data_IF_710441366227
#
_entry.id   IF_710441366227
#
_cell.length_a   1.000
_cell.length_b   1.000
_cell.length_c   1.000
_cell.angle_alpha   90.00
_cell.angle_beta   90.00
_cell.angle_gamma   90.00
#
_symmetry.space_group_name_H-M   'P 1'
#
loop_
_entity.id
_entity.type
_entity.pdbx_description
1 polymer ?
#
# COMPACT_ATOMS: atom_id res chain seq x y z
N UNK A 1 31.28 67.51 26.91
CA UNK A 1 31.86 67.38 25.73
C UNK A 1 32.38 68.85 25.04
N UNK A 2 31.69 70.20 25.20
CA UNK A 2 31.76 71.24 24.69
C UNK A 2 33.26 71.71 25.75
N UNK A 3 33.28 71.71 26.76
CA UNK A 3 34.53 72.42 27.72
C UNK A 3 36.31 71.55 26.74
N UNK A 4 36.12 70.31 26.68
CA UNK A 4 36.81 69.79 26.05
C UNK A 4 37.40 69.88 24.38
N UNK A 5 36.14 70.36 23.60
CA UNK A 5 36.24 70.69 22.28
C UNK A 5 36.86 72.15 22.10
N UNK A 6 35.98 73.16 23.27
CA UNK A 6 36.65 74.46 23.03
C UNK A 6 38.27 74.71 23.78
N UNK A 7 38.79 73.86 24.43
CA UNK A 7 40.02 73.99 25.20
C UNK A 7 40.91 73.24 23.55
N UNK A 8 40.35 72.35 23.04
CA UNK A 8 40.98 71.61 21.70
C UNK A 8 41.31 72.60 20.47
N UNK A 9 40.15 73.54 20.81
CA UNK A 9 39.98 74.56 19.55
C UNK A 9 40.82 76.02 19.84
N UNK A 10 41.59 75.87 20.97
CA UNK A 10 42.23 77.10 21.53
C UNK A 10 40.91 78.24 21.84
N UNK A 11 39.69 77.90 21.94
CA UNK A 11 39.00 79.09 21.70
C UNK A 11 38.64 79.79 23.43
N UNK A 12 39.53 80.57 23.08
CA UNK A 12 39.78 81.54 24.67
C UNK A 12 39.43 82.99 24.56
N UNK A 13 39.63 83.90 25.11
CA UNK A 13 38.64 85.41 25.53
C UNK A 13 39.81 85.87 24.22
N UNK A 14 40.46 85.69 23.56
CA UNK A 14 41.38 86.29 22.84
C UNK A 14 39.89 85.84 21.15
N UNK A 15 39.57 84.50 21.31
CA UNK A 15 38.77 84.14 19.89
C UNK A 15 37.26 85.39 20.51
N UNK A 16 37.08 85.22 21.47
CA UNK A 16 35.67 86.03 21.82
C UNK A 16 35.75 87.57 21.32
N UNK A 17 37.18 87.99 21.42
CA UNK A 17 37.36 89.32 20.88
C UNK A 17 37.23 89.42 19.66
N UNK A 18 38.36 88.67 18.76
CA UNK A 18 38.63 88.22 17.42
C UNK A 18 36.77 87.86 16.90
N UNK A 19 36.03 87.31 17.29
CA UNK A 19 34.69 87.16 16.64
C UNK A 19 33.67 88.48 17.03
N UNK A 20 33.91 89.31 18.19
CA UNK A 20 33.16 90.33 17.87
C UNK A 20 33.64 91.65 17.00
N UNK A 21 34.90 91.87 16.30
CA UNK A 21 35.77 92.40 15.88
C UNK A 21 34.84 91.82 14.12
N UNK A 22 34.71 90.55 14.37
CA UNK A 22 34.15 89.57 12.76
C UNK A 22 32.52 89.95 12.76
N UNK A 23 32.04 89.92 13.86
CA UNK A 23 30.43 90.33 13.84
C UNK A 23 29.93 91.79 12.48
N UNK A 24 30.65 93.01 12.79
CA UNK A 24 29.79 94.00 11.88
C UNK A 24 30.19 93.74 10.53
N UNK A 25 31.44 92.66 10.17
CA UNK A 25 31.58 92.52 8.71
C UNK A 25 30.37 91.45 8.58
N UNK A 26 30.20 90.22 9.12
CA UNK A 26 29.37 89.33 8.95
C UNK A 26 27.80 89.80 9.35
N UNK A 27 27.53 91.10 9.59
CA UNK A 27 26.25 91.78 9.55
C UNK A 27 25.87 92.30 8.27
N UNK A 28 27.03 92.84 7.17
CA UNK A 28 26.92 93.64 6.05
C UNK A 28 26.71 93.03 5.11
N UNK A 29 27.75 91.30 5.05
CA UNK A 29 27.94 90.23 4.14
C UNK A 29 26.77 89.01 4.09
N UNK A 30 26.32 88.50 5.43
CA UNK A 30 26.14 87.41 5.18
C UNK A 30 24.66 87.27 4.70
N UNK A 31 23.48 88.34 4.58
CA UNK A 31 22.58 87.78 3.01
C UNK A 31 23.23 87.37 2.17
N UNK A 32 24.12 88.64 1.79
CA UNK A 32 24.69 87.66 0.07
C UNK A 32 25.53 86.79 -0.18
N UNK A 33 26.26 86.62 0.91
CA UNK A 33 27.50 85.40 0.85
C UNK A 33 26.20 84.03 1.08
N UNK A 34 24.98 83.90 2.37
CA UNK A 34 24.07 83.14 2.25
C UNK A 34 23.45 82.67 0.83
N UNK A 35 22.63 84.02 -0.07
CA UNK A 35 22.62 84.39 -1.05
C UNK A 35 23.22 83.41 -2.95
N UNK A 36 24.52 83.30 -2.32
CA UNK A 36 25.49 82.98 -3.44
C UNK A 36 26.09 82.11 -2.63
N UNK A 37 25.72 81.47 -1.79
CA UNK A 37 25.70 80.06 -1.39
C UNK A 37 24.71 78.84 -2.18
N UNK A 38 23.39 79.56 -2.23
CA UNK A 38 22.78 78.59 -2.04
C UNK A 38 22.79 78.70 -4.10
N UNK A 39 22.71 79.97 -4.58
CA UNK A 39 22.83 79.91 -6.21
C UNK A 39 24.01 78.87 -6.34
N UNK A 40 25.14 78.71 -5.69
CA UNK A 40 26.30 77.73 -5.85
C UNK A 40 25.59 76.34 -5.99
N UNK A 41 24.90 76.01 -4.67
CA UNK A 41 24.34 74.98 -3.81
C UNK A 41 23.35 73.98 -5.05
N UNK A 42 22.66 75.19 -5.69
CA UNK A 42 21.31 74.65 -6.70
C UNK A 42 22.02 75.06 -7.91
N UNK A 43 23.24 75.11 -8.15
CA UNK A 43 23.77 74.89 -9.81
C UNK A 43 25.07 73.46 -9.75
N UNK A 44 25.16 73.47 -8.70
CA UNK A 44 26.56 72.18 -8.61
C UNK A 44 25.56 70.83 -8.82
N UNK A 45 26.08 69.85 -9.42
CA UNK A 45 25.69 68.82 -9.75
C UNK A 45 26.01 67.95 -8.37
N UNK A 46 25.35 66.94 -7.81
CA UNK A 46 25.50 66.23 -6.07
C UNK A 46 25.62 67.54 -4.97
N UNK A 47 25.06 68.50 -5.04
CA UNK A 47 24.91 69.35 -4.30
C UNK A 47 23.62 69.51 -3.74
N UNK A 48 22.79 69.97 -5.37
CA UNK A 48 21.51 70.70 -5.73
C UNK A 48 20.71 69.47 -5.12
N UNK A 49 21.01 68.32 -5.05
CA UNK A 49 19.50 67.01 -4.70
C UNK A 49 18.99 66.92 -3.58
N UNK A 50 19.16 67.42 -2.40
CA UNK A 50 18.62 67.90 -1.16
C UNK A 50 17.99 68.82 -1.28
N UNK A 51 18.06 70.05 -1.76
CA UNK A 51 17.50 71.20 -2.00
C UNK A 51 16.42 71.19 -3.64
N UNK A 52 15.84 70.17 -4.04
CA UNK A 52 15.00 70.19 -5.76
C UNK A 52 13.74 70.89 -5.22
N UNK A 53 13.21 70.34 -4.00
CA UNK A 53 12.07 71.35 -4.00
C UNK A 53 12.55 73.01 -3.62
N UNK A 54 12.06 74.12 -4.32
CA UNK A 54 12.37 75.59 -4.24
C UNK A 54 11.69 76.10 -2.98
N UNK A 55 10.75 75.51 -2.96
CA UNK A 55 9.42 75.99 -1.72
C UNK A 55 10.13 76.45 -0.50
N UNK A 56 11.28 75.25 -0.15
CA UNK A 56 11.48 75.90 1.47
C UNK A 56 13.51 76.54 1.56
N UNK A 57 13.84 77.25 0.13
CA UNK A 57 15.06 77.78 0.66
C UNK A 57 14.73 78.89 0.94
N UNK A 58 14.02 79.75 1.14
CA UNK A 58 13.73 81.14 1.97
C UNK A 58 13.43 80.78 3.34
N UNK A 59 13.46 79.79 4.10
CA UNK A 59 13.34 79.13 5.13
C UNK A 59 14.60 78.36 5.45
N UNK A 60 15.25 77.73 4.42
CA UNK A 60 16.37 77.51 5.20
C UNK A 60 17.31 78.52 5.14
N UNK A 61 17.54 79.28 4.53
CA UNK A 61 17.78 80.69 3.76
C UNK A 61 18.27 81.04 5.77
N UNK A 62 17.08 81.47 6.25
CA UNK A 62 16.60 82.64 7.14
C UNK A 62 17.08 81.36 8.52
N UNK A 63 16.62 80.13 8.16
CA UNK A 63 17.09 79.41 9.46
C UNK A 63 19.09 79.15 9.96
N UNK A 64 19.86 79.15 8.58
CA UNK A 64 20.80 79.42 8.48
C UNK A 64 21.34 80.90 9.12
N UNK A 65 21.15 81.99 8.86
CA UNK A 65 21.74 83.78 8.76
C UNK A 65 21.34 83.14 10.09
N UNK A 66 20.14 82.94 10.78
CA UNK A 66 20.20 82.94 12.57
C UNK A 66 21.02 82.05 13.13
N UNK A 67 21.52 80.70 12.21
CA UNK A 67 22.62 79.95 12.92
C UNK A 67 23.72 81.12 13.23
N UNK A 68 24.34 81.29 11.81
CA UNK A 68 25.47 81.96 12.11
C UNK A 68 25.59 83.33 13.07
N UNK A 69 24.18 84.20 12.80
CA UNK A 69 24.60 85.52 13.31
C UNK A 69 24.25 85.15 14.92
N UNK A 70 23.30 84.03 15.65
CA UNK A 70 22.98 83.84 16.99
C UNK A 70 23.64 82.53 18.11
N UNK A 71 24.47 82.25 17.09
CA UNK A 71 24.89 80.92 17.65
C UNK A 71 26.46 80.76 17.51
N UNK A 72 26.36 80.91 16.14
CA UNK A 72 27.89 80.47 15.54
C UNK A 72 29.01 81.63 16.15
N UNK A 73 28.49 83.24 15.81
CA UNK A 73 29.76 84.18 15.52
C UNK A 73 29.08 85.20 16.71
N UNK A 74 28.07 84.15 17.95
CA UNK A 74 27.45 85.56 18.88
C UNK A 74 28.80 85.29 20.27
N UNK A 75 29.70 84.52 20.19
CA UNK A 75 30.76 84.14 20.97
C UNK A 75 30.41 83.42 21.74
N UNK A 76 29.14 83.04 22.80
CA UNK A 76 28.17 82.34 23.46
C UNK A 76 27.96 81.20 22.99
N UNK A 77 29.18 79.70 23.46
CA UNK A 77 28.90 78.51 23.23
C UNK A 77 27.90 77.99 24.44
N UNK A 78 26.82 78.23 24.66
CA UNK A 78 26.10 77.88 26.44
C UNK A 78 25.12 76.53 25.37
N UNK A 79 24.55 76.03 26.15
CA UNK A 79 22.96 75.04 26.28
C UNK A 79 22.31 74.99 25.12
N UNK A 80 21.90 76.50 24.98
CA UNK A 80 21.16 76.54 23.57
C UNK A 80 21.94 76.90 22.78
N UNK A 81 23.28 76.76 21.91
CA UNK A 81 24.22 76.92 21.23
C UNK A 81 24.07 75.41 21.03
N UNK A 82 24.50 74.29 21.88
CA UNK A 82 24.41 72.98 21.84
C UNK A 82 23.28 72.08 21.28
N UNK A 83 21.77 72.27 21.53
CA UNK A 83 20.59 71.94 21.24
C UNK A 83 20.33 72.62 20.37
N UNK A 84 20.59 73.77 19.11
CA UNK A 84 20.46 74.06 18.15
C UNK A 84 22.14 73.82 16.92
N UNK A 85 23.09 72.90 17.62
CA UNK A 85 23.67 71.70 17.15
C UNK A 85 23.13 70.58 17.09
N UNK A 86 22.60 70.39 17.78
CA UNK A 86 21.55 69.08 18.00
C UNK A 86 20.75 68.93 16.62
N UNK A 87 19.75 70.02 16.61
CA UNK A 87 18.82 70.23 16.05
C UNK A 87 19.46 70.30 14.48
N UNK A 88 20.39 71.10 14.14
CA UNK A 88 21.28 71.12 12.69
C UNK A 88 21.71 69.62 12.55
N UNK A 89 22.53 68.77 13.14
CA UNK A 89 23.18 67.75 12.89
C UNK A 89 21.65 66.99 12.48
N UNK A 90 20.63 66.71 13.47
CA UNK A 90 19.81 65.66 13.39
C UNK A 90 18.63 65.99 11.61
N UNK A 91 18.95 67.23 11.76
CA UNK A 91 18.15 67.70 10.33
C UNK A 91 18.88 67.57 9.51
N UNK A 92 20.25 67.32 9.39
CA UNK A 92 20.68 66.89 7.96
C UNK A 92 21.51 65.66 8.15
N UNK A 93 21.24 65.15 9.42
CA UNK A 93 21.06 63.24 9.22
C UNK A 93 19.36 62.77 8.60
N UNK A 94 18.56 63.97 8.67
CA UNK A 94 17.29 62.81 8.83
C UNK A 94 17.19 63.53 6.80
N UNK A 95 17.65 64.48 6.09
CA UNK A 95 17.47 65.01 4.79
C UNK A 95 19.21 64.22 3.94
N UNK A 96 19.14 63.35 4.34
CA UNK A 96 20.67 62.74 3.52
C UNK A 96 21.53 63.75 3.26
N UNK A 97 21.97 64.79 3.78
CA UNK A 97 23.13 65.38 3.63
C UNK A 97 24.36 65.01 3.49
N UNK A 98 25.33 64.87 2.85
CA UNK A 98 26.13 64.02 3.14
C UNK A 98 27.26 65.13 3.80
N UNK A 99 28.22 64.39 4.99
CA UNK A 99 29.21 64.87 5.84
C UNK A 99 29.99 65.93 4.44
N UNK A 100 30.46 65.46 3.29
CA UNK A 100 30.82 65.74 1.82
C UNK A 100 30.38 67.15 1.63
N UNK A 101 28.97 67.25 1.57
CA UNK A 101 28.17 68.28 1.18
C UNK A 101 28.08 69.31 2.27
N UNK A 102 28.49 69.00 3.25
CA UNK A 102 28.19 69.92 4.52
C UNK A 102 29.42 70.24 4.60
N UNK A 103 30.24 70.10 4.65
CA UNK A 103 32.09 70.17 4.46
C UNK A 103 32.41 71.08 3.75
N UNK A 104 31.74 71.18 2.01
CA UNK A 104 31.85 72.00 0.75
C UNK A 104 30.92 73.39 1.39
N UNK A 105 29.87 73.12 2.02
CA UNK A 105 29.17 74.39 2.50
C UNK A 105 29.83 75.21 3.36
N UNK A 106 30.59 74.36 4.64
CA UNK A 106 31.42 75.24 5.39
C UNK A 106 32.49 76.12 4.96
N UNK A 107 33.19 75.17 3.99
CA UNK A 107 34.53 75.74 3.31
C UNK A 107 34.06 77.21 2.54
N UNK A 108 32.42 77.14 1.69
CA UNK A 108 31.95 78.42 1.24
C UNK A 108 32.14 79.63 1.97
N UNK A 109 31.37 79.20 3.50
CA UNK A 109 31.50 80.63 3.86
C UNK A 109 32.54 80.94 4.33
N UNK A 110 33.33 80.09 4.78
CA UNK A 110 35.03 80.44 4.71
C UNK A 110 35.84 81.44 4.31
N UNK A 111 35.81 80.57 2.63
CA UNK A 111 36.39 81.73 2.14
C UNK A 111 35.37 82.81 1.66
N UNK A 112 34.38 83.08 1.46
CA UNK A 112 33.88 84.31 1.43
C UNK A 112 34.15 85.44 2.64
N UNK A 113 33.82 84.65 3.98
CA UNK A 113 34.26 85.50 5.08
C UNK A 113 36.05 86.04 5.54
N UNK A 114 36.68 85.10 4.43
CA UNK A 114 38.35 85.22 4.73
C UNK A 114 38.63 86.23 3.50
N UNK A 115 37.49 86.50 2.39
CA UNK A 115 37.76 87.75 1.37
C UNK A 115 37.34 88.89 2.41
N UNK A 116 36.23 89.13 2.86
CA UNK A 116 35.56 90.19 3.40
C UNK A 116 36.70 90.35 4.79
N UNK A 117 36.67 89.80 5.17
CA UNK A 117 37.79 90.36 6.31
C UNK A 117 39.10 90.69 6.09
N UNK A 118 39.75 89.91 4.99
CA UNK A 118 41.26 90.60 4.54
C UNK A 118 41.08 91.52 3.80
N UNK A 119 39.95 92.04 3.13
CA UNK A 119 39.50 93.62 2.42
C UNK A 119 39.56 94.60 3.83
N UNK A 120 38.39 94.19 5.27
CA UNK A 120 38.30 95.26 6.20
C UNK A 120 39.71 95.87 6.15
N UNK A 121 40.46 94.79 6.55
CA UNK A 121 41.89 94.77 7.33
C UNK A 121 42.98 94.74 6.70
N UNK A 122 42.77 95.33 5.50
CA UNK A 122 43.90 95.33 4.88
C UNK A 122 45.28 96.22 5.35
N UNK A 123 44.47 97.36 6.00
CA UNK A 123 46.37 97.89 6.43
C UNK A 123 46.26 97.03 7.53
N UNK A 124 45.82 96.85 8.39
CA UNK A 124 46.24 95.84 9.79
C UNK A 124 46.29 94.31 9.54
N UNK A 125 47.06 93.64 9.42
CA UNK A 125 47.02 92.29 9.21
C UNK A 125 47.40 91.59 10.16
N UNK A 126 48.22 91.63 11.13
CA UNK A 126 47.68 90.87 12.75
C UNK A 126 46.27 91.06 13.15
N UNK A 127 45.54 91.66 12.93
CA UNK A 127 44.14 92.55 13.25
C UNK A 127 43.53 91.34 12.21
N UNK A 128 43.55 91.01 11.30
CA UNK A 128 42.86 90.25 10.16
C UNK A 128 43.17 89.03 10.57
N UNK A 129 44.38 88.51 10.79
CA UNK A 129 44.61 86.80 11.10
C UNK A 129 44.30 86.64 12.03
N UNK A 130 43.87 87.46 13.65
CA UNK A 130 43.42 87.71 14.63
C UNK A 130 41.94 87.34 14.21
N UNK A 131 41.17 87.48 13.89
CA UNK A 131 39.78 87.41 13.13
C UNK A 131 39.71 86.67 12.41
N UNK A 132 40.10 86.12 11.71
CA UNK A 132 40.55 84.75 10.77
C UNK A 132 40.78 83.52 11.55
N UNK A 133 41.24 83.57 12.34
CA UNK A 133 41.75 82.46 13.68
C UNK A 133 40.78 82.56 14.40
N UNK A 134 39.96 83.50 15.08
CA UNK A 134 38.80 83.35 15.75
C UNK A 134 37.36 83.03 14.98
N UNK A 135 37.19 83.12 13.37
CA UNK A 135 35.95 82.81 12.65
C UNK A 135 36.80 81.21 12.00
N UNK A 136 37.83 80.51 11.95
CA UNK A 136 38.25 79.44 11.70
C UNK A 136 37.72 78.30 13.15
N UNK A 137 38.11 79.11 14.55
CA UNK A 137 37.83 78.10 15.52
C UNK A 137 36.64 78.23 15.99
N UNK A 138 35.57 79.03 15.41
CA UNK A 138 33.97 79.16 15.62
C UNK A 138 33.56 78.19 14.44
N UNK A 139 34.34 77.94 13.21
CA UNK A 139 33.51 77.10 12.37
C UNK A 139 33.74 75.69 12.52
N UNK A 140 34.78 75.56 12.98
CA UNK A 140 35.40 74.38 13.35
C UNK A 140 34.72 73.91 14.45
N UNK A 141 34.64 74.52 15.39
CA UNK A 141 33.67 74.00 16.99
C UNK A 141 32.68 73.28 16.20
N UNK A 142 31.76 74.08 15.57
CA UNK A 142 30.38 74.27 15.41
C UNK A 142 30.17 73.11 14.51
N UNK A 143 30.81 72.62 12.95
CA UNK A 143 31.10 71.61 12.09
C UNK A 143 30.95 70.65 13.14
N UNK A 144 32.19 70.18 14.22
CA UNK A 144 32.62 68.78 14.61
C UNK A 144 31.33 68.88 15.40
N UNK A 145 30.89 69.73 16.27
CA UNK A 145 29.61 69.82 17.11
C UNK A 145 28.24 69.40 16.57
N UNK A 146 28.04 69.61 15.53
CA UNK A 146 27.00 68.87 14.43
C UNK A 146 27.11 67.45 13.52
N UNK A 147 28.14 67.54 13.05
CA UNK A 147 28.70 65.88 12.37
C UNK A 147 28.76 64.84 13.82
N UNK A 148 29.18 65.57 14.96
CA UNK A 148 28.93 64.49 15.72
C UNK A 148 27.21 63.85 16.32
N UNK A 149 27.01 64.58 16.21
CA UNK A 149 25.39 64.40 16.50
C UNK A 149 24.71 63.75 14.93
N UNK A 150 25.03 64.41 13.59
CA UNK A 150 25.19 63.45 12.52
C UNK A 150 25.52 61.92 12.57
N UNK A 151 26.57 61.76 12.99
CA UNK A 151 27.00 60.19 12.98
C UNK A 151 26.39 59.59 13.80
N UNK A 152 26.60 60.17 15.36
CA UNK A 152 26.13 59.31 16.37
C UNK A 152 24.31 58.83 15.62
N UNK A 153 23.76 59.61 14.73
CA UNK A 153 21.86 58.92 14.43
C UNK A 153 22.33 58.20 13.25
N UNK A 154 23.06 58.41 12.52
CA UNK A 154 22.94 57.57 11.41
C UNK A 154 23.55 55.90 12.00
N UNK A 155 24.34 55.86 12.84
CA UNK A 155 25.10 54.63 13.65
C UNK A 155 23.64 53.90 14.07
N UNK A 156 23.19 54.72 14.88
CA UNK A 156 22.22 54.46 15.66
C UNK A 156 20.92 53.77 14.87
N UNK A 157 20.53 54.41 13.53
CA UNK A 157 19.58 54.20 12.49
C UNK A 157 20.22 52.23 11.74
N UNK A 158 21.50 52.77 11.70
CA UNK A 158 22.13 51.42 11.15
C UNK A 158 22.34 50.44 11.64
N UNK A 159 22.39 50.27 12.94
CA UNK A 159 22.86 49.85 14.46
C UNK A 159 20.87 48.68 14.39
N UNK A 160 20.31 49.40 14.28
CA UNK A 160 18.47 49.15 14.89
C UNK A 160 18.19 48.47 13.42
N UNK A 161 18.40 49.00 12.50
CA UNK A 161 18.12 48.28 10.85
C UNK A 161 18.56 46.91 10.94
N UNK A 162 19.74 46.73 11.49
CA UNK A 162 20.88 45.61 11.33
C UNK A 162 20.38 44.63 12.31
N UNK A 163 20.04 45.35 13.64
CA UNK A 163 19.67 44.09 14.24
C UNK A 163 18.12 43.68 14.26
N UNK A 164 17.05 44.44 13.78
CA UNK A 164 15.79 44.10 13.06
C UNK A 164 15.72 42.98 11.98
N UNK A 165 16.75 43.15 10.71
CA UNK A 165 17.20 42.23 10.19
C UNK A 165 17.47 40.83 10.46
N UNK A 166 18.95 41.24 11.55
CA UNK A 166 19.02 39.95 12.30
C UNK A 166 17.88 39.12 12.96
N UNK A 167 17.06 39.93 13.66
CA UNK A 167 16.35 39.46 14.17
C UNK A 167 15.07 38.42 13.62
N UNK A 168 14.72 39.21 12.29
CA UNK A 168 13.94 38.46 11.18
C UNK A 168 14.68 37.17 10.70
N UNK A 169 15.83 37.19 10.83
CA UNK A 169 16.38 36.04 9.99
C UNK A 169 16.42 34.90 10.72
N UNK A 170 16.99 35.27 12.14
CA UNK A 170 16.47 34.39 13.49
C UNK A 170 15.74 33.64 13.66
N UNK A 171 14.33 34.48 13.37
CA UNK A 171 13.13 33.94 13.56
C UNK A 171 12.57 32.66 12.45
N UNK A 172 13.32 33.33 11.03
CA UNK A 172 12.59 32.35 10.10
C UNK A 172 13.76 31.35 10.10
N UNK A 173 14.94 31.43 10.02
CA UNK A 173 15.38 30.00 10.80
C UNK A 173 15.10 29.17 11.53
N UNK A 174 14.87 29.42 12.53
CA UNK A 174 14.50 28.74 14.19
C UNK A 174 12.69 28.28 13.54
N UNK A 175 11.96 29.12 12.24
CA UNK A 175 10.89 27.89 12.13
C UNK A 175 11.43 27.18 10.99
N UNK A 176 12.28 27.29 10.69
CA UNK A 176 12.38 25.74 9.25
C UNK A 176 13.31 24.82 10.02
N UNK A 177 14.37 25.06 11.12
CA UNK A 177 14.74 23.92 12.01
C UNK A 177 13.33 23.23 12.58
N UNK A 178 12.63 23.98 13.41
CA UNK A 178 11.32 23.55 13.94
C UNK A 178 10.45 22.57 12.95
N UNK A 179 10.11 23.23 12.22
CA UNK A 179 9.41 21.89 10.75
C UNK A 179 10.24 20.88 9.95
N UNK A 180 11.83 20.95 10.28
CA UNK A 180 12.44 20.01 9.95
C UNK A 180 13.08 18.69 11.23
N UNK A 181 12.94 19.08 12.22
CA UNK A 181 12.76 18.58 13.26
C UNK A 181 11.39 17.76 14.00
N UNK A 182 10.36 18.57 13.32
CA UNK A 182 8.73 17.88 12.90
C UNK A 182 8.63 16.74 11.88
N UNK A 183 9.01 17.39 10.88
CA UNK A 183 9.31 15.94 10.04
C UNK A 183 10.43 14.85 10.02
N UNK A 184 11.15 14.75 10.90
CA UNK A 184 12.31 13.56 11.44
C UNK A 184 11.90 13.15 11.86
N UNK A 185 11.04 13.79 13.20
CA UNK A 185 10.37 12.90 14.01
C UNK A 185 8.90 11.98 13.35
N UNK A 186 8.71 12.51 12.56
CA UNK A 186 7.58 12.06 11.64
C UNK A 186 8.22 10.46 10.37
N UNK A 187 9.28 10.64 9.72
CA UNK A 187 10.07 9.93 9.64
C UNK A 187 10.25 9.05 10.24
N UNK A 188 10.64 9.06 11.30
CA UNK A 188 11.03 8.04 12.34
C UNK A 188 10.14 7.17 13.15
N UNK A 189 8.30 7.72 13.17
CA UNK A 189 7.17 7.56 13.30
C UNK A 189 7.05 6.36 12.00
N UNK A 190 7.03 7.20 10.59
CA UNK A 190 6.77 6.13 9.63
C UNK A 190 7.75 4.97 9.36
N UNK A 191 9.22 5.01 9.86
CA UNK A 191 10.04 4.40 9.90
C UNK A 191 9.74 3.03 10.46
N UNK A 192 9.22 3.18 11.47
CA UNK A 192 8.59 2.13 12.78
C UNK A 192 7.59 1.63 12.58
N UNK A 193 6.26 2.65 11.80
CA UNK A 193 4.90 1.79 11.44
C UNK A 193 5.59 0.88 10.36
N UNK A 194 6.20 0.98 9.55
CA UNK A 194 6.90 0.37 8.44
C UNK A 194 7.14 -1.05 8.57
N UNK A 195 8.30 -1.11 10.17
CA UNK A 195 8.75 -2.27 10.37
C UNK A 195 7.88 -3.15 11.29
N UNK A 196 6.71 -2.02 11.83
CA UNK A 196 5.59 -3.52 12.37
C UNK A 196 4.90 -3.77 11.30
N UNK A 197 4.30 -3.18 9.90
CA UNK A 197 3.93 -3.80 8.90
C UNK A 197 4.43 -4.93 8.34
N UNK A 198 6.03 -5.05 8.01
CA UNK A 198 6.70 -5.81 7.39
C UNK A 198 6.85 -7.24 8.18
N UNK A 199 6.96 -6.99 9.55
CA UNK A 199 7.05 -7.99 10.54
C UNK A 199 5.48 -8.76 10.25
N UNK A 200 4.36 -8.36 10.54
CA UNK A 200 3.48 -8.52 10.14
C UNK A 200 2.61 -9.31 8.85
N UNK A 201 3.35 -9.50 7.59
CA UNK A 201 3.46 -9.62 6.30
C UNK A 201 4.44 -10.88 6.10
N UNK A 202 5.72 -10.88 6.82
CA UNK A 202 6.27 -11.77 7.62
C UNK A 202 5.44 -12.87 7.62
N UNK A 203 4.84 -13.00 9.16
CA UNK A 203 4.43 -13.59 10.08
C UNK A 203 2.90 -14.36 9.11
N UNK A 204 2.68 -13.39 8.58
CA UNK A 204 1.33 -14.07 7.51
C UNK A 204 1.69 -14.57 6.64
N UNK A 205 2.59 -14.33 5.67
CA UNK A 205 3.58 -15.15 4.67
C UNK A 205 4.35 -16.17 5.20
N UNK A 206 4.85 -16.51 6.25
CA UNK A 206 4.77 -17.77 7.04
C UNK A 206 3.94 -18.91 6.80
N UNK A 207 2.38 -18.25 8.04
CA UNK A 207 1.10 -18.97 7.83
C UNK A 207 0.56 -19.27 6.38
N UNK A 208 1.09 -18.47 5.27
CA UNK A 208 0.62 -19.17 3.84
C UNK A 208 1.44 -19.80 3.09
N UNK A 209 3.02 -20.29 3.67
CA UNK A 209 3.69 -21.09 3.46
C UNK A 209 3.15 -22.38 4.07
N UNK A 210 2.80 -22.40 5.30
CA UNK A 210 2.74 -23.73 6.08
C UNK A 210 1.35 -24.53 5.37
N UNK A 211 0.33 -23.40 5.00
CA UNK A 211 -1.18 -23.70 4.58
C UNK A 211 -1.28 -24.72 3.25
N UNK A 212 0.01 -23.89 2.51
CA UNK A 212 0.03 -23.99 0.89
C UNK A 212 0.87 -26.01 1.41
N UNK A 213 1.75 -25.62 1.76
CA UNK A 213 2.52 -27.01 2.45
C UNK A 213 1.45 -28.00 2.76
N UNK A 214 0.52 -28.07 3.78
CA UNK A 214 -0.60 -29.02 4.31
C UNK A 214 -1.32 -28.87 2.54
N UNK A 215 -1.78 -27.96 2.29
CA UNK A 215 -2.55 -28.13 1.11
C UNK A 215 -2.12 -29.45 -0.17
N UNK A 216 -0.42 -29.56 -0.17
CA UNK A 216 0.01 -30.21 -1.11
C UNK A 216 0.60 -31.45 -0.84
N UNK A 217 0.01 -32.06 0.92
CA UNK A 217 0.25 -32.76 1.43
C UNK A 217 -1.20 -33.75 1.66
N UNK A 218 -2.35 -32.74 1.84
CA UNK A 218 -3.59 -33.20 1.57
C UNK A 218 -3.85 -33.97 0.44
N UNK A 219 -3.38 -32.91 -1.36
CA UNK A 219 -3.37 -33.25 -2.09
C UNK A 219 -2.82 -34.70 -2.36
N UNK A 220 -1.61 -34.84 -2.11
CA UNK A 220 -0.65 -36.19 -2.59
C UNK A 220 -1.24 -37.41 -2.00
N UNK A 221 -2.35 -37.52 -0.25
CA UNK A 221 -3.24 -38.18 -0.06
C UNK A 221 -4.47 -38.75 -1.14
N UNK A 222 -4.72 -36.99 -1.88
CA UNK A 222 -6.08 -37.47 -2.60
C UNK A 222 -5.91 -38.38 -3.79
N UNK A 223 -4.31 -37.76 -4.26
CA UNK A 223 -4.22 -38.79 -5.26
C UNK A 223 -3.48 -40.16 -5.06
N UNK A 224 -3.37 -40.21 -3.78
CA UNK A 224 -3.09 -41.79 -3.72
C UNK A 224 -4.60 -42.54 -3.57
N UNK A 225 -5.22 -41.91 -3.09
CA UNK A 225 -6.53 -42.35 -2.76
C UNK A 225 -7.30 -42.68 -3.77
N UNK A 226 -7.27 -42.01 -5.12
CA UNK A 226 -7.79 -42.21 -5.90
C UNK A 226 -6.79 -43.20 -7.21
N UNK A 227 -5.96 -43.39 -6.85
CA UNK A 227 -4.98 -44.36 -7.33
C UNK A 227 -5.55 -45.86 -6.94
N UNK A 228 -5.72 -45.98 -5.73
CA UNK A 228 -6.37 -46.81 -5.13
C UNK A 228 -8.01 -47.20 -5.33
N UNK A 229 -8.74 -46.43 -5.62
CA UNK A 229 -10.01 -46.03 -6.28
C UNK A 229 -9.76 -46.78 -7.62
N UNK A 230 -8.72 -46.48 -8.62
CA UNK A 230 -8.48 -46.80 -9.97
C UNK A 230 -8.39 -47.74 -9.68
N UNK A 231 -7.72 -48.93 -8.61
CA UNK A 231 -7.33 -49.97 -8.49
C UNK A 231 -8.34 -50.66 -8.19
N UNK A 232 -9.52 -50.58 -7.36
CA UNK A 232 -10.77 -51.49 -6.83
C UNK A 232 -11.66 -51.50 -7.83
N UNK A 233 -11.80 -50.31 -8.94
CA UNK A 233 -12.57 -50.18 -10.18
C UNK A 233 -12.70 -50.86 -11.13
N UNK A 234 -11.20 -51.00 -11.53
CA UNK A 234 -10.34 -51.85 -12.19
C UNK A 234 -11.17 -53.70 -11.91
N UNK A 235 -10.59 -53.99 -10.80
CA UNK A 235 -10.90 -55.20 -10.12
C UNK A 235 -12.51 -55.55 -10.10
N UNK A 236 -13.47 -54.55 -9.64
CA UNK A 236 -14.69 -54.77 -9.95
C UNK A 236 -15.29 -54.80 -11.75
N UNK A 237 -14.76 -54.16 -12.27
CA UNK A 237 -14.87 -54.30 -14.05
C UNK A 237 -14.54 -55.54 -14.35
N UNK A 238 -13.47 -56.40 -13.70
CA UNK A 238 -12.83 -57.45 -14.19
C UNK A 238 -13.98 -59.04 -13.46
N UNK A 239 -14.63 -58.40 -12.47
CA UNK A 239 -15.07 -59.01 -11.61
C UNK A 239 -16.80 -59.22 -12.26
N UNK A 240 -17.56 -58.12 -12.85
CA UNK A 240 -18.71 -58.16 -13.46
C UNK A 240 -18.36 -58.90 -14.66
N UNK A 241 -17.38 -59.04 -15.63
CA UNK A 241 -17.35 -59.40 -16.93
C UNK A 241 -17.10 -60.91 -16.46
N UNK A 242 -16.84 -61.48 -14.76
CA UNK A 242 -16.39 -62.96 -15.06
C UNK A 242 -17.88 -63.30 -14.78
N UNK A 243 -18.39 -62.32 -14.41
CA UNK A 243 -19.99 -63.10 -13.35
C UNK A 243 -21.08 -62.84 -14.58
N UNK A 244 -20.98 -62.13 -15.50
CA UNK A 244 -21.78 -62.02 -17.13
C UNK A 244 -21.05 -63.50 -17.91
N UNK A 245 -20.04 -63.63 -17.61
CA UNK A 245 -19.53 -64.72 -18.84
C UNK A 245 -20.17 -66.27 -18.53
N UNK A 246 -19.89 -66.15 -16.83
CA UNK A 246 -20.58 -67.31 -16.09
C UNK A 246 -22.40 -67.77 -16.19
N UNK A 247 -23.22 -66.52 -16.19
CA UNK A 247 -24.20 -66.07 -15.86
C UNK A 247 -24.73 -66.49 -17.55
N UNK A 248 -24.14 -66.36 -18.40
CA UNK A 248 -24.25 -66.97 -20.04
C UNK A 248 -24.09 -68.57 -20.07
N UNK A 249 -23.08 -68.55 -19.48
CA UNK A 249 -22.75 -69.98 -19.63
C UNK A 249 -23.62 -70.92 -18.63
N UNK A 250 -24.10 -70.67 -17.46
CA UNK A 250 -25.16 -71.23 -16.42
C UNK A 250 -26.68 -71.01 -17.38
N UNK A 251 -26.82 -70.35 -17.99
CA UNK A 251 -28.19 -70.15 -18.75
C UNK A 251 -28.48 -71.30 -19.97
N UNK A 252 -27.01 -71.41 -21.05
CA UNK A 252 -27.07 -72.08 -21.86
C UNK A 252 -27.20 -73.92 -21.18
N UNK A 253 -26.51 -74.32 -20.13
CA UNK A 253 -26.77 -75.15 -19.42
C UNK A 253 -28.52 -75.79 -19.02
N UNK A 254 -28.84 -74.55 -18.57
CA UNK A 254 -30.59 -74.74 -18.00
C UNK A 254 -31.47 -74.94 -19.09
N UNK A 255 -30.97 -74.63 -20.04
CA UNK A 255 -31.69 -74.38 -21.79
C UNK A 255 -31.06 -76.12 -22.36
N UNK A 256 -29.60 -76.31 -21.65
CA UNK A 256 -29.84 -78.11 -22.43
C UNK A 256 -30.75 -79.08 -21.34
N UNK A 257 -30.87 -78.42 -19.76
CA UNK A 257 -31.62 -79.35 -19.04
C UNK A 257 -32.86 -79.31 -19.05
N UNK A 258 -33.67 -78.22 -19.41
CA UNK A 258 -34.93 -78.11 -20.04
C UNK A 258 -35.37 -78.56 -21.19
N UNK A 259 -34.41 -78.94 -22.12
CA UNK A 259 -34.69 -80.04 -23.87
C UNK A 259 -34.76 -81.57 -23.04
N UNK A 260 -34.14 -81.64 -22.02
CA UNK A 260 -33.76 -83.07 -21.20
C UNK A 260 -35.09 -83.22 -20.64
N UNK A 261 -36.04 -82.71 -20.14
CA UNK A 261 -36.84 -82.34 -19.07
C UNK A 261 -38.17 -82.85 -20.21
N UNK A 262 -37.94 -81.74 -21.40
CA UNK A 262 -39.20 -82.02 -22.10
C UNK A 262 -38.97 -83.58 -23.01
N UNK A 263 -37.97 -84.35 -22.87
CA UNK A 263 -38.08 -85.56 -23.73
C UNK A 263 -37.98 -86.53 -22.76
N UNK A 264 -38.03 -86.25 -21.17
CA UNK A 264 -38.35 -87.48 -20.11
C UNK A 264 -39.84 -87.06 -20.16
N UNK A 265 -39.91 -86.19 -20.41
CA UNK A 265 -41.81 -85.09 -20.20
C UNK A 265 -42.60 -86.15 -21.83
N UNK A 266 -42.06 -86.17 -22.23
CA UNK A 266 -42.54 -86.81 -23.40
C UNK A 266 -42.69 -88.83 -23.60
N UNK A 267 -41.56 -89.16 -22.93
CA UNK A 267 -41.44 -90.09 -22.97
C UNK A 267 -42.13 -90.89 -21.59
N UNK A 268 -42.60 -90.36 -20.85
CA UNK A 268 -43.19 -90.48 -19.49
C UNK A 268 -44.76 -90.69 -20.11
N UNK A 269 -44.77 -89.70 -21.20
CA UNK A 269 -46.57 -89.46 -21.22
C UNK A 269 -46.46 -90.81 -22.90
N UNK A 270 -45.65 -91.04 -23.62
CA UNK A 270 -45.15 -92.42 -24.64
C UNK A 270 -45.63 -93.86 -23.59
N UNK A 271 -45.49 -93.60 -22.19
CA UNK A 271 -45.45 -95.04 -21.49
C UNK A 271 -46.26 -95.11 -20.78
N UNK A 272 -46.97 -93.83 -20.68
CA UNK A 272 -48.44 -93.65 -19.93
C UNK A 272 -49.52 -94.50 -21.05
N UNK A 273 -49.26 -94.22 -22.56
CA UNK A 273 -50.44 -94.48 -23.02
C UNK A 273 -50.22 -95.90 -23.38
N UNK A 274 -48.85 -96.42 -23.50
CA UNK A 274 -48.89 -97.89 -23.55
C UNK A 274 -49.29 -98.83 -22.44
N UNK A 275 -49.38 -98.01 -21.10
CA UNK A 275 -49.74 -98.79 -20.11
C UNK A 275 -51.16 -99.11 -20.08
N UNK A 276 -51.97 -97.85 -20.73
CA UNK A 276 -52.97 -97.83 -20.62
C UNK A 276 -53.78 -98.60 -21.61
N UNK A 277 -53.21 -98.98 -22.53
CA UNK A 277 -53.41 -99.73 -23.88
C UNK A 277 -52.78 -101.64 -22.86
N UNK A 278 -51.93 -101.81 -22.48
CA UNK A 278 -51.60 -103.11 -21.90
C UNK A 278 -53.00 -103.13 -20.87
N UNK A 279 -53.50 -102.17 -20.51
CA UNK A 279 -54.70 -102.32 -19.01
C UNK A 279 -55.82 -102.74 -19.25
N UNK A 280 -56.02 -102.29 -20.80
CA UNK A 280 -57.29 -102.13 -21.73
C UNK A 280 -57.15 -103.82 -22.30
N UNK A 281 -56.04 -104.45 -22.61
CA UNK A 281 -56.28 -105.77 -23.27
C UNK A 281 -55.80 -106.52 -21.86
N UNK A 282 -55.73 -106.45 -20.97
CA UNK A 282 -55.77 -107.29 -19.70
C UNK A 282 -57.21 -107.02 -18.99
N UNK A 283 -57.70 -106.09 -19.53
CA UNK A 283 -59.20 -106.51 -18.76
C UNK A 283 -59.90 -107.31 -19.84
N UNK A 284 -59.96 -106.99 -21.36
CA UNK A 284 -60.56 -107.70 -22.47
C UNK A 284 -60.05 -109.56 -22.18
N UNK A 285 -58.98 -109.48 -21.72
CA UNK A 285 -58.39 -110.55 -21.77
C UNK A 285 -58.91 -111.77 -20.56
N UNK A 286 -59.22 -110.72 -19.47
CA UNK A 286 -60.16 -111.04 -18.15
C UNK A 286 -61.88 -111.18 -18.93
N UNK A 287 -62.06 -110.37 -19.74
CA UNK A 287 -63.43 -110.58 -20.11
C UNK A 287 -63.83 -111.62 -20.66
N UNK A 288 -62.70 -112.28 -21.69
CA UNK A 288 -62.51 -113.29 -22.43
C UNK A 288 -62.62 -114.89 -21.81
N UNK A 289 -61.60 -114.28 -20.92
CA UNK A 289 -61.22 -115.91 -19.95
C UNK A 289 -62.97 -116.16 -18.98
N UNK A 290 -63.45 -114.96 -18.42
CA UNK A 290 -65.02 -115.06 -17.94
C UNK A 290 -65.79 -115.77 -18.96
N UNK A 291 -66.10 -115.48 -19.79
CA UNK A 291 -66.50 -116.16 -21.31
C UNK A 291 -66.51 -117.57 -21.32
N UNK A 292 -64.94 -117.71 -20.86
CA UNK A 292 -64.39 -119.02 -21.19
C UNK A 292 -64.82 -120.23 -20.30
N UNK A 293 -64.29 -119.72 -18.87
CA UNK A 293 -64.86 -120.05 -17.53
C UNK A 293 -66.54 -120.66 -17.14
N UNK A 294 -67.36 -119.43 -18.28
CA UNK A 294 -68.72 -119.77 -18.43
C UNK A 294 -69.22 -121.06 -19.62
N UNK A 295 -68.44 -121.11 -20.51
CA UNK A 295 -69.06 -122.19 -21.54
C UNK A 295 -67.92 -123.49 -21.25
N UNK A 296 -66.81 -123.34 -20.38
CA UNK A 296 -66.20 -124.74 -19.43
C UNK A 296 -67.27 -125.04 -18.45
N UNK A 297 -68.06 -124.34 -17.73
CA UNK A 297 -69.07 -124.59 -16.81
C UNK A 297 -70.20 -125.15 -17.28
N UNK A 298 -70.49 -124.94 -18.57
CA UNK A 298 -71.84 -125.05 -19.06
C UNK A 298 -71.92 -126.55 -19.87
N UNK A 299 -70.42 -126.82 -20.30
CA UNK A 299 -69.67 -128.08 -20.92
C UNK A 299 -69.87 -129.37 -19.83
N UNK A 300 -69.69 -129.04 -18.50
CA UNK A 300 -70.06 -130.00 -17.42
C UNK A 300 -68.74 -130.69 -16.98
N UNK A 301 -69.03 -132.25 -17.02
CA UNK A 301 -67.60 -132.65 -16.82
C UNK A 301 -66.44 -133.21 -17.97
N UNK A 302 -66.82 -132.49 -19.10
CA UNK A 302 -66.28 -132.15 -20.46
C UNK A 302 -64.92 -131.00 -20.43
N UNK A 303 -65.80 -130.19 -19.35
CA UNK A 303 -65.04 -128.55 -19.84
C UNK A 303 -63.98 -128.58 -18.51
N UNK A 304 -63.53 -129.50 -17.81
CA UNK A 304 -63.23 -129.54 -16.52
C UNK A 304 -62.04 -128.75 -16.68
N UNK A 305 -60.81 -129.56 -17.99
CA UNK A 305 -59.74 -129.40 -18.26
C UNK A 305 -59.59 -127.34 -18.32
N UNK A 306 -60.74 -127.17 -19.30
CA UNK A 306 -60.67 -125.81 -20.27
C UNK A 306 -61.09 -124.80 -19.16
N UNK A 307 -62.08 -125.43 -17.79
CA UNK A 307 -62.32 -124.55 -16.87
C UNK A 307 -60.93 -123.89 -16.24
N UNK A 308 -59.71 -124.77 -16.08
CA UNK A 308 -58.85 -124.47 -15.24
C UNK A 308 -57.73 -123.30 -15.90
N UNK A 309 -57.66 -124.09 -17.62
CA UNK A 309 -56.93 -122.89 -18.39
C UNK A 309 -57.63 -121.66 -17.93
N UNK A 310 -59.25 -121.15 -18.69
CA UNK A 310 -59.55 -120.04 -18.29
C UNK A 310 -59.50 -119.04 -16.82
N UNK A 311 -59.35 -119.96 -15.92
CA UNK A 311 -59.58 -119.26 -14.30
C UNK A 311 -57.92 -118.86 -14.22
N UNK A 312 -57.08 -119.85 -15.02
CA UNK A 312 -55.62 -119.33 -15.12
C UNK A 312 -55.24 -118.09 -15.68
N UNK A 313 -55.84 -117.99 -17.06
CA UNK A 313 -55.70 -116.70 -17.58
C UNK A 313 -56.63 -115.91 -17.22
N UNK A 314 -57.41 -116.22 -16.61
CA UNK A 314 -58.14 -114.46 -15.65
C UNK A 314 -57.48 -114.35 -14.41
N UNK A 315 -56.63 -115.06 -13.74
CA UNK A 315 -55.49 -114.93 -12.99
C UNK A 315 -54.50 -114.08 -13.10
N UNK A 316 -53.90 -114.36 -14.44
CA UNK A 316 -52.72 -113.55 -14.80
C UNK A 316 -53.63 -112.24 -15.51
N UNK A 317 -54.62 -111.99 -16.24
CA UNK A 317 -55.65 -110.80 -16.63
C UNK A 317 -55.36 -110.13 -15.18
N UNK A 318 -55.80 -110.22 -14.42
CA UNK A 318 -55.93 -109.30 -12.72
C UNK A 318 -54.57 -109.07 -12.58
N UNK A 319 -53.34 -109.85 -12.72
CA UNK A 319 -52.17 -109.37 -12.12
C UNK A 319 -51.52 -108.67 -12.89
N UNK A 320 -52.05 -108.85 -14.08
CA UNK A 320 -51.89 -107.53 -15.66
C UNK A 320 -52.13 -106.38 -15.13
N UNK A 321 -53.76 -106.36 -15.12
CA UNK A 321 -54.10 -105.22 -14.74
C UNK A 321 -53.65 -104.47 -13.52
N UNK A 322 -53.74 -105.73 -12.30
CA UNK A 322 -52.85 -104.71 -11.37
C UNK A 322 -51.44 -103.94 -11.23
N UNK A 323 -50.42 -105.17 -11.88
CA UNK A 323 -49.69 -104.00 -12.23
C UNK A 323 -49.31 -103.49 -12.99
N UNK A 324 -50.22 -103.47 -14.08
CA UNK A 324 -50.26 -102.04 -15.28
C UNK A 324 -50.47 -100.62 -13.87
N UNK A 325 -51.79 -100.79 -12.81
CA UNK A 325 -52.13 -100.21 -12.08
C UNK A 325 -51.10 -99.11 -11.13
N UNK A 326 -50.03 -100.27 -10.79
CA UNK A 326 -49.01 -99.69 -10.21
C UNK A 326 -48.15 -98.84 -11.04
N UNK A 327 -47.50 -99.45 -12.27
CA UNK A 327 -47.07 -98.88 -12.75
C UNK A 327 -47.49 -98.03 -13.59
N UNK A 328 -49.15 -97.30 -13.92
CA UNK A 328 -49.55 -96.09 -14.04
C UNK A 328 -49.11 -95.04 -12.96
N UNK A 329 -49.38 -95.39 -11.55
CA UNK A 329 -48.98 -94.55 -10.24
C UNK A 329 -47.36 -94.04 -10.41
N UNK A 330 -46.29 -94.98 -10.88
CA UNK A 330 -45.33 -94.46 -10.95
C UNK A 330 -45.02 -93.80 -12.29
N UNK A 331 -45.76 -93.98 -13.45
CA UNK A 331 -45.54 -92.84 -14.13
C UNK A 331 -46.20 -91.38 -13.74
N UNK A 332 -47.31 -91.51 -13.26
CA UNK A 332 -48.06 -90.14 -12.63
C UNK A 332 -46.74 -89.50 -11.68
N UNK A 333 -46.16 -90.21 -10.95
CA UNK A 333 -45.43 -89.74 -9.98
C UNK A 333 -43.66 -89.22 -10.53
N UNK A 334 -43.35 -89.91 -11.89
CA UNK A 334 -42.11 -89.59 -12.38
C UNK A 334 -42.78 -88.09 -13.29
N UNK A 335 -43.79 -88.33 -13.78
CA UNK A 335 -44.59 -86.58 -14.69
C UNK A 335 -44.45 -85.56 -13.89
N UNK A 336 -45.21 -85.92 -12.89
CA UNK A 336 -45.42 -85.04 -11.14
C UNK A 336 -44.07 -84.72 -11.31
N UNK A 337 -42.57 -85.28 -11.01
CA UNK A 337 -41.28 -84.92 -10.65
C UNK A 337 -40.64 -84.11 -11.90
N UNK A 338 -41.14 -84.54 -13.09
CA UNK A 338 -40.79 -83.99 -14.50
C UNK A 338 -41.35 -82.64 -14.42
N UNK A 339 -42.41 -82.04 -14.28
CA UNK A 339 -43.21 -80.81 -13.93
C UNK A 339 -42.58 -79.76 -13.22
N UNK A 340 -42.49 -80.55 -11.92
CA UNK A 340 -41.31 -79.59 -10.95
C UNK A 340 -39.97 -78.97 -11.51
N UNK A 341 -39.66 -80.18 -11.68
CA UNK A 341 -38.21 -79.85 -12.18
C UNK A 341 -38.07 -78.76 -13.71
N UNK A 342 -39.12 -78.80 -14.46
CA UNK A 342 -39.55 -77.77 -15.62
C UNK A 342 -39.48 -76.14 -14.72
N UNK A 343 -40.52 -76.36 -14.23
CA UNK A 343 -40.70 -75.48 -13.26
C UNK A 343 -39.40 -74.58 -12.52
N UNK A 344 -38.50 -75.46 -11.73
CA UNK A 344 -37.40 -75.22 -11.01
C UNK A 344 -36.61 -74.32 -12.42
N UNK A 345 -36.12 -74.96 -13.36
CA UNK A 345 -35.79 -74.62 -14.34
C UNK A 345 -35.94 -73.46 -14.91
N UNK A 346 -37.27 -73.21 -15.16
CA UNK A 346 -37.53 -71.67 -15.45
C UNK A 346 -37.53 -70.61 -14.60
N UNK A 347 -37.67 -71.20 -13.31
CA UNK A 347 -37.39 -69.98 -12.06
C UNK A 347 -35.80 -69.67 -12.37
N UNK A 348 -34.81 -70.41 -12.16
CA UNK A 348 -33.44 -70.36 -12.10
C UNK A 348 -32.93 -69.65 -13.57
N UNK A 349 -33.87 -69.59 -14.54
CA UNK A 349 -32.95 -68.88 -15.98
C UNK A 349 -33.74 -67.66 -15.66
N UNK A 350 -35.26 -67.24 -14.64
CA UNK A 350 -35.60 -65.93 -14.33
C UNK A 350 -34.59 -65.05 -13.54
N UNK A 351 -33.71 -66.05 -12.43
CA UNK A 351 -32.99 -65.35 -11.78
C UNK A 351 -31.42 -65.55 -12.52
N UNK A 352 -31.36 -65.90 -13.73
CA UNK A 352 -30.12 -65.74 -14.21
C UNK A 352 -30.42 -64.15 -15.16
N UNK A 353 -31.19 -64.48 -15.35
CA UNK A 353 -31.85 -63.07 -16.50
C UNK A 353 -31.77 -61.79 -15.77
N UNK A 354 -32.20 -61.80 -14.17
CA UNK A 354 -32.21 -60.99 -13.23
C UNK A 354 -30.48 -60.59 -13.46
N UNK A 355 -29.79 -61.53 -12.74
CA UNK A 355 -28.15 -61.34 -12.92
C UNK A 355 -27.41 -60.64 -14.16
N UNK A 356 -27.67 -60.81 -15.27
CA UNK A 356 -27.04 -60.08 -16.21
C UNK A 356 -27.53 -59.01 -16.19
N UNK A 357 -28.93 -58.68 -16.13
CA UNK A 357 -29.58 -56.96 -15.79
C UNK A 357 -28.57 -56.24 -14.78
N UNK A 358 -28.33 -56.93 -13.89
CA UNK A 358 -27.53 -56.48 -12.55
C UNK A 358 -26.39 -56.02 -12.96
N UNK A 359 -25.10 -56.98 -13.86
CA UNK A 359 -24.41 -57.14 -14.45
C UNK A 359 -24.07 -55.78 -15.37
N UNK A 360 -25.21 -55.92 -15.86
CA UNK A 360 -25.09 -54.40 -16.93
C UNK A 360 -25.18 -53.26 -16.78
N UNK A 361 -25.75 -53.36 -15.68
CA UNK A 361 -26.19 -52.03 -14.60
C UNK A 361 -25.29 -51.57 -13.83
N UNK A 362 -24.14 -52.32 -13.46
CA UNK A 362 -22.80 -52.44 -12.48
C UNK A 362 -21.71 -51.91 -13.40
N UNK A 363 -21.75 -52.63 -14.83
CA UNK A 363 -20.82 -51.91 -15.61
C UNK A 363 -20.96 -51.03 -16.13
N UNK A 364 -22.13 -49.85 -16.16
CA UNK A 364 -22.22 -48.82 -16.66
C UNK A 364 -22.07 -47.95 -15.57
N UNK A 365 -22.59 -48.32 -14.43
CA UNK A 365 -21.81 -47.86 -12.80
C UNK A 365 -20.05 -47.55 -12.57
N UNK A 366 -19.84 -48.39 -13.40
CA UNK A 366 -18.33 -48.98 -13.20
C UNK A 366 -17.59 -47.40 -13.88
N UNK A 367 -17.75 -47.42 -15.70
CA UNK A 367 -17.95 -46.24 -16.45
C UNK A 367 -17.65 -45.32 -15.96
N UNK A 368 -19.03 -44.82 -15.00
CA UNK A 368 -19.23 -42.96 -14.81
C UNK A 368 -18.12 -43.19 -13.53
N UNK A 369 -17.90 -44.52 -12.68
CA UNK A 369 -16.97 -44.18 -11.14
C UNK A 369 -15.66 -43.68 -12.00
N UNK A 370 -15.36 -44.63 -12.94
CA UNK A 370 -14.07 -44.13 -13.73
C UNK A 370 -14.08 -42.69 -13.99
N UNK A 371 -14.75 -42.13 -15.18
CA UNK A 371 -14.45 -41.20 -15.46
C UNK A 371 -14.83 -40.07 -13.90
N UNK A 372 -15.27 -40.58 -13.07
CA UNK A 372 -15.37 -39.24 -11.89
C UNK A 372 -14.29 -39.58 -10.85
N UNK A 373 -13.26 -40.25 -10.84
CA UNK A 373 -11.96 -41.09 -10.20
C UNK A 373 -10.76 -40.04 -11.20
N UNK A 374 -11.02 -40.05 -12.12
CA UNK A 374 -9.43 -39.66 -13.42
C UNK A 374 -10.00 -38.04 -13.07
N UNK A 375 -11.21 -37.28 -12.96
CA UNK A 375 -11.75 -35.80 -12.65
C UNK A 375 -10.87 -35.33 -11.35
N UNK A 376 -11.09 -36.29 -10.61
CA UNK A 376 -10.64 -36.07 -9.13
C UNK A 376 -8.89 -36.08 -8.57
N UNK A 377 -8.57 -37.11 -10.03
CA UNK A 377 -6.99 -37.18 -9.90
C UNK A 377 -6.62 -35.59 -10.85
N UNK A 378 -7.36 -35.20 -11.86
CA UNK A 378 -6.86 -34.58 -12.67
C UNK A 378 -7.02 -33.16 -11.72
N UNK A 379 -8.06 -32.70 -10.78
CA UNK A 379 -8.29 -31.67 -10.19
C UNK A 379 -7.03 -31.50 -8.57
N UNK A 380 -6.38 -32.90 -8.48
CA UNK A 380 -6.14 -33.02 -7.45
C UNK A 380 -4.42 -32.69 -7.95
N UNK A 381 -4.10 -32.68 -9.06
CA UNK A 381 -2.93 -32.32 -9.44
C UNK A 381 -2.96 -30.76 -9.93
N UNK A 382 -3.89 -30.25 -10.45
CA UNK A 382 -4.40 -28.28 -10.66
C UNK A 382 -4.10 -27.98 -9.26
N UNK A 383 -4.48 -28.49 -8.05
CA UNK A 383 -4.38 -28.18 -6.52
C UNK A 383 -3.36 -28.10 -6.05
N UNK A 384 -2.39 -28.90 -6.79
CA UNK A 384 -1.27 -29.32 -6.71
C UNK A 384 -0.35 -28.52 -6.96
N UNK A 385 -0.45 -28.19 -8.06
CA UNK A 385 -0.13 -26.66 -8.97
C UNK A 385 -0.19 -25.14 -8.17
N UNK A 386 -1.53 -25.15 -7.32
CA UNK A 386 -1.37 -23.70 -6.81
C UNK A 386 -0.66 -23.51 -5.77
N UNK A 387 -1.11 -24.99 -5.33
CA UNK A 387 0.29 -25.19 -3.66
C UNK A 387 1.28 -24.39 -4.07
N UNK A 388 2.46 -25.31 -4.72
CA UNK A 388 3.54 -24.75 -5.48
C UNK A 388 3.67 -23.12 -6.10
N UNK A 389 2.70 -22.64 -7.16
CA UNK A 389 2.65 -20.92 -7.20
C UNK A 389 2.57 -20.49 -5.72
N UNK A 390 1.63 -20.70 -4.73
CA UNK A 390 1.46 -19.94 -3.48
C UNK A 390 2.96 -20.00 -2.89
N UNK A 391 4.13 -20.79 -3.05
CA UNK A 391 5.20 -20.71 -2.28
C UNK A 391 5.73 -20.31 -2.93
N UNK A 392 6.08 -20.04 -4.11
CA UNK A 392 6.71 -18.69 -5.08
C UNK A 392 6.61 -17.69 -4.16
N UNK A 393 5.33 -17.51 -4.62
CA UNK A 393 4.70 -16.45 -4.13
C UNK A 393 4.66 -15.41 -2.97
N UNK A 394 5.10 -16.62 -1.71
CA UNK A 394 5.70 -16.46 -0.62
C UNK A 394 7.01 -16.01 -0.31
N UNK A 395 7.71 -16.74 -1.34
CA UNK A 395 9.08 -16.45 -1.51
C UNK A 395 9.49 -15.30 -1.98
N UNK A 396 8.68 -14.88 -3.33
CA UNK A 396 8.90 -13.39 -3.66
C UNK A 396 8.19 -12.37 -2.41
N UNK A 397 6.96 -12.56 -1.58
CA UNK A 397 6.85 -11.98 -0.49
C UNK A 397 7.80 -11.64 0.45
N UNK A 398 8.29 -12.54 0.64
CA UNK A 398 9.87 -12.78 2.02
C UNK A 398 10.78 -11.42 1.51
N UNK A 399 11.13 -11.76 0.18
CA UNK A 399 12.43 -11.04 -0.38
C UNK A 399 11.80 -9.58 -0.22
N UNK A 400 10.67 -8.83 -1.05
CA UNK A 400 10.18 -7.50 -0.70
C UNK A 400 10.20 -7.11 0.75
N UNK A 401 9.59 -8.32 1.58
CA UNK A 401 9.70 -7.51 3.25
C UNK A 401 11.05 -6.86 3.42
N UNK A 402 12.19 -7.91 3.38
CA UNK A 402 13.70 -7.81 3.66
C UNK A 402 14.09 -6.57 2.66
N UNK A 403 13.68 -6.30 1.64
CA UNK A 403 13.75 -4.67 0.66
C UNK A 403 12.96 -4.18 1.33
N UNK A 404 12.08 -3.78 2.24
CA UNK A 404 11.14 -2.75 3.09
C UNK A 404 12.03 -2.69 4.24
N UNK A 405 12.61 -3.47 4.85
CA UNK A 405 13.79 -3.32 6.05
C UNK A 405 14.65 -2.37 5.86
N UNK A 406 15.45 -3.12 4.92
CA UNK A 406 16.36 -2.15 4.06
C UNK A 406 16.02 -0.96 4.03
N UNK A 407 15.04 -0.24 2.99
CA UNK A 407 14.28 0.94 3.29
C UNK A 407 14.01 1.74 4.18
N UNK A 408 13.36 0.98 5.50
CA UNK A 408 13.01 1.13 6.78
C UNK A 408 14.69 1.86 7.33
N UNK A 409 15.42 0.64 7.34
CA UNK A 409 16.55 1.63 7.31
C UNK A 409 17.74 2.46 7.02
N UNK A 410 17.35 2.86 6.00
CA UNK A 410 17.67 4.41 4.94
C UNK A 410 16.88 5.42 5.32
N UNK A 411 15.67 5.25 5.68
CA UNK A 411 14.76 6.18 6.15
C UNK A 411 15.08 6.89 7.18
N UNK A 412 15.47 5.94 8.62
CA UNK A 412 16.14 6.51 9.88
C UNK A 412 17.10 6.74 10.02
N UNK A 413 18.34 6.41 8.95
CA UNK A 413 19.52 7.09 8.55
C UNK A 413 18.98 8.76 8.47
N UNK A 414 18.27 8.59 7.38
CA UNK A 414 18.28 10.15 6.61
C UNK A 414 17.26 11.14 7.83
N UNK A 415 16.65 10.82 8.42
CA UNK A 415 15.80 11.16 9.83
C UNK A 415 16.67 11.50 10.68
N UNK A 416 17.85 10.79 11.22
CA UNK A 416 18.96 11.21 11.79
C UNK A 416 19.59 12.17 11.27
N UNK A 417 20.08 12.20 10.26
CA UNK A 417 20.70 13.43 9.76
C UNK A 417 20.15 14.71 9.26
N UNK A 418 19.07 14.58 9.32
CA UNK A 418 18.09 16.15 9.05
C UNK A 418 17.73 16.66 10.86
N UNK A 419 17.75 15.62 11.65
CA UNK A 419 18.14 15.83 13.00
C UNK A 419 19.57 16.92 12.96
N UNK A 420 20.22 16.27 13.14
CA UNK A 420 22.30 16.84 12.79
C UNK A 420 22.42 18.32 12.12
N UNK A 421 21.64 18.25 11.04
CA UNK A 421 21.70 19.34 10.16
C UNK A 421 20.76 21.04 11.05
N UNK A 422 19.64 19.96 11.78
CA UNK A 422 19.24 20.90 12.49
C UNK A 422 19.79 21.71 13.35
N UNK A 423 20.49 21.30 14.35
CA UNK A 423 20.95 21.73 15.82
C UNK A 423 22.38 22.62 14.67
N UNK A 424 23.20 21.87 13.54
CA UNK A 424 24.34 22.84 13.40
C UNK A 424 23.80 24.02 12.81
N UNK A 425 22.23 24.08 12.18
CA UNK A 425 21.70 25.49 11.67
C UNK A 425 21.78 26.23 13.28
N UNK A 426 20.52 25.83 13.87
CA UNK A 426 20.56 26.39 14.78
C UNK A 426 22.18 27.46 15.42
N UNK A 427 23.07 26.51 15.38
CA UNK A 427 24.12 26.94 15.99
C UNK A 427 24.88 28.47 15.17
N UNK A 428 24.75 27.59 14.10
CA UNK A 428 25.44 28.21 12.80
C UNK A 428 24.60 29.83 13.05
N UNK A 429 23.31 30.45 13.09
CA UNK A 429 22.51 31.31 12.88
C UNK A 429 22.97 31.77 14.59
N UNK A 430 22.93 31.53 15.26
CA UNK A 430 23.00 31.69 16.71
C UNK A 430 24.68 32.69 16.64
N UNK A 431 25.75 32.09 16.02
CA UNK A 431 27.04 32.80 15.98
C UNK A 431 26.81 33.93 15.23
N UNK A 432 26.30 33.57 13.93
CA UNK A 432 26.18 34.57 13.05
C UNK A 432 25.45 35.58 13.58
N UNK A 433 24.37 35.59 13.79
CA UNK A 433 23.39 37.17 14.70
C UNK A 433 24.44 37.21 15.63
N UNK A 434 25.15 36.74 16.54
CA UNK A 434 26.44 37.22 17.79
C UNK A 434 27.22 37.97 16.79
N UNK A 435 27.62 37.37 16.31
CA UNK A 435 28.79 38.18 15.24
C UNK A 435 28.24 39.67 14.60
N UNK A 436 27.56 39.41 14.17
CA UNK A 436 26.77 40.83 13.43
C UNK A 436 26.63 42.19 14.90
N UNK A 437 26.01 41.21 15.59
CA UNK A 437 25.49 42.60 16.79
C UNK A 437 26.76 42.77 17.62
N UNK A 438 27.72 42.36 17.28
CA UNK A 438 29.15 42.33 17.86
C UNK A 438 29.98 43.84 16.60
N UNK A 439 29.46 43.89 15.43
CA UNK A 439 29.89 44.59 14.36
C UNK A 439 29.12 45.89 14.36
N UNK A 440 28.05 45.34 14.20
CA UNK A 440 26.62 46.60 14.42
C UNK A 440 27.21 47.49 15.51
#
# INVERSE_FOLDING_TARGET
MQNTMLTALRIDAQTIAALKKARPILERYIDAIIDDFYKFVTVTPGLREPFAQHAALDHVKTAQKRHWMEFVFAGRWDEAYEENCRRIGAAHARHDISPNTYFAGYAFFLDALTRHVTAEFRRKPDVAAAVLQGVHAAIFLDLTMSLNVYFGLVRTRTQKAVEEEARSFQGDVETIVTNLGAASTQLGAAATHMRSTTETVRQEAGRARDAAEQANENVQAVSAASEELSASIREIERQVHDISTRADTADKRIKDASKVVDRLQTAANDIGMIVGLIDKIASQTNLLALNATIEAARAGDAGKGFAVVANEVKGLANQTSKATGEIGGLIESVRTAVTESAAAMDDISGIIGTLNAISAAIASAVVEQCAATDEISRNAAEAARYARSVHHVVEAVDVAALGAEGAVAQVNAAGGTLTEHADTMTTSVETFVTGIRRVA
#
